data_IF_647610521362
#
_entry.id   IF_647610521362
#
_cell.length_a   1.000
_cell.length_b   1.000
_cell.length_c   1.000
_cell.angle_alpha   90.00
_cell.angle_beta   90.00
_cell.angle_gamma   90.00
#
_symmetry.space_group_name_H-M   'P 1'
#
loop_
_entity.id
_entity.type
_entity.pdbx_description
1 polymer ?
#
# COMPACT_ATOMS: atom_id res chain seq x y z
N UNK A 1 12.14 -12.67 -17.37
CA UNK A 1 11.48 -11.78 -16.23
C UNK A 1 12.00 -12.03 -14.84
N UNK A 2 12.69 -10.33 -14.29
CA UNK A 2 13.04 -11.04 -13.19
C UNK A 2 11.86 -10.27 -12.23
N UNK A 3 11.87 -11.25 -11.29
CA UNK A 3 10.78 -10.76 -9.81
C UNK A 3 11.29 -10.87 -8.47
N UNK A 4 10.93 -9.77 -7.61
CA UNK A 4 11.31 -9.57 -6.14
C UNK A 4 10.02 -10.66 -5.59
N UNK A 5 10.79 -11.58 -4.85
CA UNK A 5 9.62 -12.36 -4.13
C UNK A 5 9.81 -12.08 -2.75
N UNK A 6 8.79 -11.93 -2.40
CA UNK A 6 8.45 -11.84 -0.94
C UNK A 6 8.10 -12.94 -0.21
N UNK A 7 8.37 -13.43 0.94
CA UNK A 7 8.13 -14.53 2.14
C UNK A 7 6.18 -14.16 2.01
N UNK A 8 6.16 -13.15 2.24
CA UNK A 8 4.82 -13.00 3.04
C UNK A 8 4.25 -11.57 2.25
N UNK A 9 2.69 -11.09 2.25
CA UNK A 9 2.34 -10.30 1.23
C UNK A 9 2.71 -8.80 1.96
N UNK A 10 2.48 -9.68 3.31
CA UNK A 10 2.58 -7.90 4.44
C UNK A 10 3.68 -7.16 4.61
N UNK A 11 4.10 -6.47 4.61
CA UNK A 11 5.72 -5.51 4.23
C UNK A 11 5.68 -4.94 5.43
N UNK A 12 6.97 -4.20 6.31
CA UNK A 12 7.08 -3.18 7.23
C UNK A 12 6.88 -1.79 7.00
N UNK A 13 7.05 -1.34 7.38
CA UNK A 13 7.36 0.37 7.22
C UNK A 13 8.50 0.56 6.49
N UNK A 14 9.61 0.01 7.58
CA UNK A 14 11.40 -0.22 6.96
C UNK A 14 11.04 -0.65 5.55
N UNK A 15 10.78 -2.14 5.27
CA UNK A 15 10.87 -2.17 3.77
C UNK A 15 9.77 -1.57 2.79
N UNK A 16 8.84 -0.70 3.19
CA UNK A 16 8.23 -0.03 2.15
C UNK A 16 9.09 0.68 1.94
N UNK A 17 10.07 1.58 2.96
CA UNK A 17 11.33 3.05 2.73
C UNK A 17 12.01 2.21 2.13
N UNK A 18 12.49 0.91 1.91
CA UNK A 18 13.77 0.21 1.01
C UNK A 18 12.79 0.02 -0.53
N UNK A 19 11.95 -0.18 -0.98
CA UNK A 19 11.29 -0.03 -2.17
C UNK A 19 11.47 1.33 -2.47
N UNK A 20 10.70 2.69 -1.64
CA UNK A 20 10.90 3.73 -2.27
C UNK A 20 12.29 4.42 -2.80
N UNK A 21 12.64 4.19 -2.09
CA UNK A 21 14.56 4.34 -2.67
C UNK A 21 15.26 3.30 -3.32
N UNK A 22 14.40 2.55 -3.45
CA UNK A 22 14.98 0.73 -4.30
C UNK A 22 16.26 1.39 -5.86
N UNK A 23 17.38 1.27 -5.98
CA UNK A 23 18.12 1.02 -7.49
C UNK A 23 18.38 -0.18 -7.69
N UNK A 24 17.75 -1.23 -6.67
CA UNK A 24 18.26 -3.08 -7.19
C UNK A 24 18.01 -3.34 -8.72
N UNK A 25 18.92 -2.92 -9.43
CA UNK A 25 18.66 -3.16 -11.02
C UNK A 25 18.39 -2.29 -11.71
N UNK A 26 18.73 -1.32 -11.26
CA UNK A 26 18.03 0.22 -11.73
C UNK A 26 16.28 0.06 -12.07
N UNK A 27 16.27 -0.56 -10.91
CA UNK A 27 14.63 -0.78 -10.60
C UNK A 27 14.15 0.71 -9.96
N UNK A 28 12.96 1.37 -10.24
CA UNK A 28 12.51 2.56 -9.27
C UNK A 28 11.83 2.24 -9.06
N UNK A 29 10.60 2.87 -8.00
CA UNK A 29 9.79 3.09 -7.73
C UNK A 29 8.77 4.30 -7.75
N UNK A 30 7.34 4.96 -7.71
CA UNK A 30 6.51 5.90 -8.21
C UNK A 30 5.37 5.90 -6.72
N UNK A 31 5.86 6.52 -6.25
CA UNK A 31 4.70 7.21 -5.04
C UNK A 31 3.71 7.40 -5.48
N UNK A 32 1.88 7.21 -5.64
CA UNK A 32 0.76 7.71 -6.48
C UNK A 32 0.45 8.32 -5.32
N UNK A 33 0.08 9.27 -5.01
CA UNK A 33 -0.95 9.35 -3.89
C UNK A 33 -2.24 9.43 -4.10
N UNK A 34 -3.22 8.30 -2.93
CA UNK A 34 -4.22 8.19 -3.34
C UNK A 34 -5.77 9.52 -3.03
N UNK A 35 -5.30 10.07 -2.18
CA UNK A 35 -5.94 11.48 -1.94
C UNK A 35 -6.40 12.40 -2.78
N UNK A 36 -7.43 13.36 -2.38
CA UNK A 36 -7.62 14.45 -2.92
C UNK A 36 -8.38 15.77 -2.30
N UNK A 37 -7.71 16.75 -2.42
CA UNK A 37 -8.71 18.02 -1.63
C UNK A 37 -9.77 17.63 -0.73
N UNK A 38 -10.13 18.19 0.12
CA UNK A 38 -11.55 18.15 1.35
C UNK A 38 -12.48 19.45 0.47
N UNK A 39 -11.45 20.69 -0.11
CA UNK A 39 -12.44 21.73 -0.62
C UNK A 39 -13.13 20.89 -1.40
N UNK A 40 -12.96 19.66 -2.82
CA UNK A 40 -13.84 19.67 -3.81
C UNK A 40 -15.06 18.38 -2.98
N UNK A 41 -15.15 17.96 -1.92
CA UNK A 41 -16.65 17.54 -0.76
C UNK A 41 -16.33 16.06 -1.88
N UNK A 42 -17.78 15.50 -2.12
CA UNK A 42 -17.76 14.04 -2.89
C UNK A 42 -17.10 14.44 -4.17
N UNK A 43 -17.84 15.37 -5.05
CA UNK A 43 -16.86 15.52 -6.27
C UNK A 43 -15.79 15.43 -6.69
N UNK A 44 -14.97 15.65 -5.54
CA UNK A 44 -13.23 15.10 -5.60
C UNK A 44 -13.47 13.52 -6.45
N UNK A 45 -13.67 12.61 -5.82
CA UNK A 45 -13.27 11.38 -5.91
C UNK A 45 -13.44 10.81 -6.82
N UNK A 46 -14.31 10.96 -7.85
CA UNK A 46 -14.28 10.44 -9.48
C UNK A 46 -13.60 11.24 -10.22
N UNK A 47 -13.27 12.41 -10.45
CA UNK A 47 -12.11 13.30 -10.73
C UNK A 47 -10.36 12.23 -10.90
N UNK A 48 -10.44 12.53 -9.22
CA UNK A 48 -8.83 11.63 -8.78
C UNK A 48 -8.80 10.61 -9.37
N UNK A 49 -9.74 9.93 -9.11
CA UNK A 49 -9.83 8.25 -9.01
C UNK A 49 -9.57 7.77 -10.91
N UNK A 50 -9.58 8.73 -11.73
CA UNK A 50 -9.56 8.48 -13.15
C UNK A 50 -8.30 9.45 -13.06
N UNK A 51 -7.76 9.96 -12.67
CA UNK A 51 -6.63 10.93 -12.80
C UNK A 51 -5.28 9.76 -12.16
N UNK A 52 -5.74 9.52 -11.17
CA UNK A 52 -4.71 8.40 -10.40
C UNK A 52 -4.24 7.12 -11.44
N UNK A 53 -5.33 6.82 -12.02
CA UNK A 53 -5.16 5.36 -13.58
C UNK A 53 -4.55 6.05 -14.33
N UNK A 54 -4.24 7.21 -15.03
CA UNK A 54 -3.80 7.73 -15.67
C UNK A 54 -2.32 7.75 -15.54
N UNK A 55 -1.89 8.26 -14.00
CA UNK A 55 -0.78 8.75 -13.00
C UNK A 55 -0.08 7.34 -13.17
N UNK A 56 -0.28 6.31 -12.83
CA UNK A 56 -0.59 4.54 -13.08
C UNK A 56 0.05 4.14 -14.06
N UNK A 57 -0.69 4.10 -15.48
CA UNK A 57 -0.04 4.64 -16.73
C UNK A 57 0.88 4.84 -17.35
N UNK A 58 0.95 6.18 -16.73
CA UNK A 58 2.31 7.01 -17.01
C UNK A 58 3.96 6.65 -16.08
N UNK A 59 3.43 6.44 -15.75
CA UNK A 59 4.32 5.80 -14.26
C UNK A 59 4.96 4.68 -14.74
N UNK A 60 4.15 3.51 -15.08
CA UNK A 60 4.23 2.21 -15.41
C UNK A 60 5.46 1.98 -16.60
N UNK A 61 5.77 3.02 -17.45
CA UNK A 61 6.73 3.27 -18.58
C UNK A 61 7.80 3.35 -18.62
N UNK A 62 8.14 3.94 -16.94
CA UNK A 62 9.69 4.36 -16.49
C UNK A 62 9.91 3.75 -14.81
N UNK A 63 9.08 3.11 -13.83
CA UNK A 63 9.35 2.52 -12.91
C UNK A 63 8.33 0.98 -12.95
N UNK A 64 9.15 0.03 -11.94
CA UNK A 64 8.93 -1.20 -12.00
C UNK A 64 8.12 -1.50 -10.61
N UNK A 65 7.96 -0.36 -10.07
CA UNK A 65 7.12 -0.44 -8.73
C UNK A 65 6.22 0.65 -8.76
N UNK A 66 4.82 0.84 -8.32
CA UNK A 66 4.10 2.02 -8.14
C UNK A 66 3.37 1.41 -6.65
N UNK A 67 3.45 2.79 -6.14
CA UNK A 67 3.25 2.61 -4.33
C UNK A 67 2.15 3.31 -4.29
N UNK A 68 1.20 2.91 -3.73
CA UNK A 68 -0.35 3.63 -3.96
C UNK A 68 -0.76 3.94 -2.48
N UNK A 69 -0.54 5.26 -2.10
CA UNK A 69 -0.45 5.81 -0.87
C UNK A 69 -1.45 6.81 0.00
N UNK A 70 -2.06 6.32 0.39
CA UNK A 70 -3.27 6.99 1.35
C UNK A 70 -2.70 8.39 2.14
N UNK A 71 -0.84 7.92 2.72
CA UNK A 71 -0.16 8.55 4.09
C UNK A 71 -0.29 10.29 3.92
N UNK A 72 -0.91 10.94 2.39
CA UNK A 72 -1.07 12.58 2.55
C UNK A 72 -2.25 12.39 3.13
N UNK A 73 -3.29 11.94 3.88
CA UNK A 73 -4.21 11.66 4.62
C UNK A 73 -4.10 13.12 5.58
N UNK A 74 -5.36 13.75 5.79
CA UNK A 74 -5.14 14.87 7.01
C UNK A 74 -6.26 16.28 7.02
N UNK A 75 -6.76 16.85 7.59
CA UNK A 75 -7.57 17.69 7.60
C UNK A 75 -8.04 18.18 6.37
N UNK A 76 -7.28 18.94 5.20
CA UNK A 76 -7.41 19.21 3.67
C UNK A 76 -7.37 18.18 2.94
N UNK A 77 -7.21 16.99 2.86
CA UNK A 77 -7.02 15.49 2.30
C UNK A 77 -7.58 14.55 2.36
N UNK A 78 -8.74 14.28 1.66
CA UNK A 78 -9.42 12.94 1.54
C UNK A 78 -9.05 11.75 1.31
N UNK A 79 -9.05 10.90 1.66
CA UNK A 79 -7.98 9.25 0.94
C UNK A 79 -9.19 9.02 0.38
N UNK A 80 -9.06 8.22 -0.65
CA UNK A 80 -9.73 7.04 -1.51
C UNK A 80 -9.83 5.65 -1.11
N UNK A 81 -10.51 5.26 -0.73
CA UNK A 81 -10.25 3.89 -0.18
C UNK A 81 -9.55 2.99 -1.08
N UNK A 82 -8.75 2.28 -0.07
CA UNK A 82 -7.39 1.98 -1.00
C UNK A 82 -7.37 0.42 -1.39
N UNK A 83 -8.82 0.40 -1.81
CA UNK A 83 -9.11 -0.89 -2.10
C UNK A 83 -9.95 -0.80 -3.68
N UNK A 84 -10.46 0.71 -3.58
CA UNK A 84 -11.24 1.26 -4.74
C UNK A 84 -10.08 1.97 -5.64
N UNK A 85 -9.10 2.46 -4.84
CA UNK A 85 -7.84 2.70 -5.85
C UNK A 85 -7.14 2.04 -6.14
N UNK A 86 -7.18 0.77 -5.79
CA UNK A 86 -5.94 -0.13 -6.06
C UNK A 86 -6.82 -0.97 -7.61
N UNK A 87 -8.03 -1.28 -7.25
CA UNK A 87 -9.29 -1.90 -8.22
C UNK A 87 -9.19 -1.06 -9.24
N UNK A 88 -9.52 0.00 -9.58
CA UNK A 88 -9.41 1.04 -10.39
C UNK A 88 -7.92 1.25 -11.13
N UNK A 89 -7.00 1.11 -10.60
CA UNK A 89 -5.60 1.12 -11.41
C UNK A 89 -5.23 -0.10 -11.36
N UNK A 90 -5.06 -1.29 -10.95
CA UNK A 90 -5.00 -2.96 -11.37
C UNK A 90 -6.05 -3.02 -12.87
N UNK A 91 -7.29 -2.65 -12.86
CA UNK A 91 -7.94 -2.39 -14.45
C UNK A 91 -7.62 -2.04 -15.57
N UNK A 92 -7.57 -0.36 -15.08
CA UNK A 92 -6.98 -0.02 -15.66
C UNK A 92 -5.41 -0.78 -16.61
N UNK A 93 -4.74 -0.90 -15.44
CA UNK A 93 -3.59 -1.49 -16.12
C UNK A 93 -3.45 -2.75 -17.11
N UNK A 94 -4.13 -3.72 -16.55
CA UNK A 94 -4.75 -4.92 -17.48
C UNK A 94 -5.52 -4.16 -18.57
N UNK A 95 -6.20 -3.52 -18.84
CA UNK A 95 -6.84 -2.94 -20.21
C UNK A 95 -5.74 -2.49 -21.47
N UNK A 96 -5.03 -1.28 -20.19
CA UNK A 96 -3.74 -0.42 -21.13
C UNK A 96 -2.60 -1.75 -21.42
N UNK A 97 -2.60 -2.82 -20.85
CA UNK A 97 -1.54 -4.19 -20.92
C UNK A 97 -0.13 -3.81 -20.45
N UNK A 98 -0.31 -2.74 -19.27
CA UNK A 98 0.91 -1.93 -18.43
C UNK A 98 0.74 -3.17 -16.83
N UNK A 99 0.35 -3.70 -16.69
CA UNK A 99 -0.10 -4.54 -15.49
C UNK A 99 0.92 -5.32 -15.27
N UNK A 100 1.49 -6.33 -16.24
CA UNK A 100 2.98 -7.22 -16.17
C UNK A 100 3.94 -6.67 -16.50
N UNK A 101 4.08 -5.59 -16.02
CA UNK A 101 5.06 -4.39 -16.21
C UNK A 101 5.57 -3.89 -14.54
N UNK A 102 4.68 -4.20 -13.59
CA UNK A 102 4.89 -3.53 -12.81
C UNK A 102 4.52 -4.34 -11.76
N UNK A 103 5.10 -4.24 -10.34
CA UNK A 103 4.37 -4.10 -8.91
C UNK A 103 3.64 -3.12 -8.36
N UNK A 104 2.38 -3.42 -8.20
CA UNK A 104 1.34 -2.66 -7.12
C UNK A 104 1.76 -2.66 -6.00
N UNK A 105 2.40 -2.09 -4.93
CA UNK A 105 2.70 -2.03 -3.38
C UNK A 105 1.37 -0.76 -2.72
N UNK A 106 0.42 -1.42 -2.24
CA UNK A 106 -0.51 -0.73 -0.81
C UNK A 106 0.50 -0.44 0.11
N UNK A 107 0.28 1.49 0.58
CA UNK A 107 0.67 2.31 1.77
C UNK A 107 -0.87 2.42 2.24
N UNK A 108 -0.89 1.91 3.28
CA UNK A 108 -2.50 2.35 3.67
C UNK A 108 -2.95 2.36 5.04
N UNK A 109 -3.80 3.46 5.68
CA UNK A 109 -4.45 3.57 7.02
C UNK A 109 -5.56 2.72 7.33
N UNK A 110 -5.87 1.96 6.37
CA UNK A 110 -7.01 1.39 6.43
C UNK A 110 -7.40 -0.24 6.33
N UNK A 111 -6.17 -0.74 6.39
CA UNK A 111 -6.03 -2.40 6.41
C UNK A 111 -5.42 -2.70 7.63
N UNK A 112 -6.37 -3.60 8.67
CA UNK A 112 -6.08 -3.45 10.34
C UNK A 112 -6.66 -5.32 10.38
N UNK A 113 -7.33 -5.67 9.33
CA UNK A 113 -7.58 -7.24 9.47
C UNK A 113 -7.37 -8.03 8.78
N UNK A 114 -7.45 -9.46 8.43
CA UNK A 114 -7.44 -10.57 7.56
C UNK A 114 -8.04 -10.11 6.24
N UNK A 115 -9.47 -9.89 6.23
CA UNK A 115 -10.21 -9.56 5.28
C UNK A 115 -9.71 -8.40 4.31
N UNK A 116 -9.17 -7.59 4.89
CA UNK A 116 -8.67 -6.28 4.36
C UNK A 116 -7.51 -7.06 3.38
N UNK A 117 -6.45 -7.69 3.84
CA UNK A 117 -5.63 -8.03 3.29
C UNK A 117 -5.94 -8.89 2.10
N UNK A 118 -6.92 -9.88 2.54
CA UNK A 118 -7.35 -10.77 1.39
C UNK A 118 -8.14 -10.42 0.23
N UNK A 119 -8.63 -9.23 0.72
CA UNK A 119 -9.23 -8.53 -0.41
C UNK A 119 -8.27 -7.75 -1.77
N UNK A 120 -7.40 -6.87 -0.97
CA UNK A 120 -6.67 -6.08 -1.43
C UNK A 120 -5.58 -7.44 -2.39
N UNK A 121 -5.81 -8.26 -1.68
CA UNK A 121 -4.81 -9.28 -2.73
C UNK A 121 -5.42 -9.62 -4.13
N UNK A 122 -6.56 -10.12 -3.56
CA UNK A 122 -7.90 -10.31 -4.61
C UNK A 122 -7.81 -9.60 -5.28
N UNK A 123 -7.55 -8.33 -5.44
CA UNK A 123 -7.62 -7.21 -5.92
C UNK A 123 -6.40 -6.31 -6.78
N UNK A 124 -5.48 -7.14 -6.88
CA UNK A 124 -4.59 -6.95 -7.30
C UNK A 124 -3.04 -6.52 -6.77
N UNK A 125 -3.23 -6.69 -5.63
CA UNK A 125 -1.77 -5.91 -5.10
C UNK A 125 -0.37 -6.95 -4.60
N UNK A 126 0.46 -6.72 -4.60
CA UNK A 126 1.52 -7.64 -4.54
C UNK A 126 2.33 -7.34 -3.53
N UNK A 127 2.06 -6.33 -2.76
CA UNK A 127 2.73 -6.12 -1.67
C UNK A 127 1.84 -5.39 -0.56
N UNK A 128 1.48 -5.48 0.79
CA UNK A 128 0.72 -4.30 1.59
C UNK A 128 1.44 -3.96 3.06
N UNK A 129 1.59 -2.74 2.92
CA UNK A 129 2.24 -2.12 4.07
C UNK A 129 0.98 -1.18 5.08
N UNK A 130 0.41 -2.16 5.71
CA UNK A 130 -0.66 -1.79 6.84
C UNK A 130 -0.35 -0.68 7.83
N UNK A 131 0.71 0.59 7.36
CA UNK A 131 1.70 1.62 8.13
C UNK A 131 1.08 2.11 9.58
N UNK A 132 -0.54 2.20 9.42
CA UNK A 132 -0.97 3.03 10.58
C UNK A 132 -1.58 1.69 12.00
N UNK A 133 -1.75 0.64 11.25
CA UNK A 133 -2.02 -0.69 12.15
C UNK A 133 -0.50 -1.11 13.34
N UNK A 134 0.76 -0.87 12.01
CA UNK A 134 2.15 -0.92 12.57
C UNK A 134 2.19 -0.01 13.96
N UNK A 135 2.24 1.33 13.67
CA UNK A 135 2.40 3.13 14.14
C UNK A 135 1.47 3.37 15.44
N UNK A 136 0.16 2.69 15.30
CA UNK A 136 -1.04 2.45 16.27
C UNK A 136 0.07 1.35 17.93
N UNK A 137 0.59 0.20 16.22
CA UNK A 137 0.91 -0.87 17.95
C UNK A 137 2.61 0.13 18.44
N UNK A 138 3.06 0.74 17.85
CA UNK A 138 4.47 1.43 18.45
C UNK A 138 4.02 2.34 19.00
N UNK A 139 2.87 2.86 19.07
CA UNK A 139 2.29 4.39 20.00
C UNK A 139 1.85 3.74 21.26
N UNK A 140 1.08 2.39 21.38
CA UNK A 140 0.37 1.75 22.50
C UNK A 140 1.20 0.67 23.26
N UNK A 141 3.07 0.84 22.54
CA UNK A 141 3.90 0.74 23.15
C UNK A 141 4.59 1.74 24.24
N UNK A 142 4.27 2.58 23.43
CA UNK A 142 4.93 4.01 24.16
C UNK A 142 4.34 4.13 25.39
N UNK A 143 2.79 4.06 24.86
CA UNK A 143 1.95 4.56 26.20
C UNK A 143 2.27 3.76 27.54
N UNK A 144 3.27 2.09 27.34
CA UNK A 144 3.13 1.26 28.22
C UNK A 144 1.81 0.55 28.42
N UNK A 145 0.94 0.10 27.34
CA UNK A 145 -0.11 -0.63 27.10
C UNK A 145 0.28 -1.89 26.18
N UNK A 146 1.51 -1.71 25.99
CA UNK A 146 1.82 -2.88 25.24
C UNK A 146 2.99 -2.84 26.10
N UNK A 147 3.75 -4.06 26.28
CA UNK A 147 5.29 -4.81 26.73
C UNK A 147 6.28 -3.57 26.18
N UNK A 148 7.54 -3.24 26.48
CA UNK A 148 8.42 -2.76 25.75
C UNK A 148 9.37 -3.37 25.34
N UNK A 149 9.25 -4.78 25.41
CA UNK A 149 9.93 -5.98 24.85
C UNK A 149 9.24 -5.90 23.22
N UNK A 150 8.40 -5.26 22.96
CA UNK A 150 7.59 -5.50 21.34
C UNK A 150 8.27 -4.24 20.78
N UNK A 151 9.66 -4.58 20.12
CA UNK A 151 10.35 -3.21 19.07
C UNK A 151 9.15 -3.35 17.60
N UNK A 152 9.46 -2.62 17.36
CA UNK A 152 8.80 -2.52 15.79
C UNK A 152 9.07 -3.39 14.97
N UNK A 153 10.31 -4.40 14.69
CA UNK A 153 10.50 -5.88 14.22
C UNK A 153 9.29 -6.41 14.90
N UNK A 154 9.58 -6.54 16.64
CA UNK A 154 8.28 -7.87 16.61
C UNK A 154 6.81 -7.72 16.15
N UNK A 155 6.82 -6.37 17.11
CA UNK A 155 5.41 -5.90 15.92
C UNK A 155 5.25 -6.11 14.92
N UNK A 156 6.09 -5.94 14.11
CA UNK A 156 5.86 -6.24 12.59
C UNK A 156 5.58 -7.69 12.28
N UNK A 157 6.78 -8.56 12.73
CA UNK A 157 6.42 -10.36 12.75
C UNK A 157 5.55 -10.90 13.23
N UNK A 158 5.54 -10.39 14.02
CA UNK A 158 3.72 -10.99 14.83
C UNK A 158 2.53 -10.33 14.22
N UNK A 159 2.19 -9.59 13.48
CA UNK A 159 1.26 -8.62 12.85
C UNK A 159 1.38 -9.56 11.53
N UNK A 160 2.16 -9.33 11.21
CA UNK A 160 2.45 -10.45 9.48
C UNK A 160 2.61 -11.82 9.10
N UNK A 161 2.56 -12.11 10.52
CA UNK A 161 2.20 -14.04 10.61
C UNK A 161 1.19 -14.23 11.15
N UNK A 162 0.79 -13.08 11.90
CA UNK A 162 -1.05 -13.40 12.57
C UNK A 162 -2.18 -13.36 10.66
N UNK A 163 -1.35 -12.46 9.91
CA UNK A 163 -2.48 -12.27 8.77
C UNK A 163 -1.66 -13.21 8.15
N UNK A 164 -0.87 -13.79 8.15
CA UNK A 164 -0.45 -15.11 6.74
C UNK A 164 -1.16 -16.63 7.23
N UNK A 165 -1.27 -16.33 8.79
CA UNK A 165 -1.92 -17.32 9.15
C UNK A 165 -3.43 -17.48 9.01
N UNK A 166 -4.00 -16.01 8.75
CA UNK A 166 -5.56 -16.16 8.90
C UNK A 166 -5.52 -16.15 7.31
N UNK A 167 -5.12 -15.47 6.35
CA UNK A 167 -5.00 -16.09 5.09
C UNK A 167 -5.30 -17.32 4.42
N UNK A 168 -4.24 -18.19 4.97
CA UNK A 168 -4.29 -19.65 4.65
C UNK A 168 -5.41 -20.15 5.37
N UNK A 169 -6.39 -19.71 6.16
CA UNK A 169 -7.76 -20.37 6.54
C UNK A 169 -8.94 -20.80 5.71
#
# INVERSE_FOLDING_TARGET
VHRLWLKQPVISIADLEVFKHTTHRNWTAKVIDTTFPASEGSGGLEPRLNAICEEAEAASKKHEILILSDRASGPERIPISSLLALGAIHHHLIETRARMKVALVVETAEAREVHHICVLLGYGADAICPYLALELASSLRDQNVLDASYTDDVIYQNYAQAMQTGISK
#
